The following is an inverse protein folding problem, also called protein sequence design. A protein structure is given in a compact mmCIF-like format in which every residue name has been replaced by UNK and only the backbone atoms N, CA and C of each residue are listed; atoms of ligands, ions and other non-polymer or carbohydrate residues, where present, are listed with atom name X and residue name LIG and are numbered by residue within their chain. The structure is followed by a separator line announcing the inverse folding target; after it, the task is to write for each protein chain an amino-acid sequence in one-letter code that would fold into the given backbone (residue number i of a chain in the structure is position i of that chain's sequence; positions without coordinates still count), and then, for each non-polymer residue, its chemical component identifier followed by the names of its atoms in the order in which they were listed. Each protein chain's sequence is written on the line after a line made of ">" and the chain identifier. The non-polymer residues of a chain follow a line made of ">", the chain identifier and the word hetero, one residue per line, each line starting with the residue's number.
data_IF_587833792242
#
_entry.id   IF_587833792242
#
_cell.length_a   1.000
_cell.length_b   1.000
_cell.length_c   1.000
_cell.angle_alpha   90.00
_cell.angle_beta   90.00
_cell.angle_gamma   90.00
#
_symmetry.space_group_name_H-M   'P 1'
#
loop_
_entity.id
_entity.type
_entity.pdbx_description
1 polymer ?
#
# COMPACT_ATOMS: atom_id res chain seq x y z
N UNK A 1 -8.55 13.56 -20.49
CA UNK A 1 -7.61 13.90 -21.40
C UNK A 1 -7.59 12.88 -22.84
N UNK A 2 -6.79 12.69 -23.76
CA UNK A 2 -6.92 12.71 -24.80
C UNK A 2 -5.90 11.28 -25.44
N UNK A 3 -5.03 11.33 -23.90
CA UNK A 3 -3.80 10.26 -24.19
C UNK A 3 -3.26 9.78 -22.64
N UNK A 4 -2.84 8.94 -22.46
CA UNK A 4 -1.85 8.81 -21.19
C UNK A 4 -0.81 9.49 -20.88
N UNK A 5 -0.19 9.40 -21.77
CA UNK A 5 0.79 10.79 -21.93
C UNK A 5 0.54 12.13 -21.05
N UNK A 6 -0.60 12.09 -21.89
CA UNK A 6 -1.25 13.98 -21.26
C UNK A 6 -1.70 13.92 -19.82
N UNK A 7 -2.11 12.75 -19.49
CA UNK A 7 -2.62 12.29 -17.76
C UNK A 7 -1.14 12.37 -17.22
N UNK A 8 0.08 11.61 -17.65
CA UNK A 8 0.93 11.87 -16.92
C UNK A 8 1.44 13.28 -16.70
N UNK A 9 1.48 14.09 -17.61
CA UNK A 9 2.28 15.68 -18.16
C UNK A 9 1.12 16.14 -16.70
N UNK A 10 -0.11 15.76 -16.76
CA UNK A 10 -1.15 16.38 -15.64
C UNK A 10 -0.75 15.84 -14.60
N UNK A 11 -0.56 14.65 -13.68
CA UNK A 11 -0.34 14.15 -12.71
C UNK A 11 1.36 14.72 -11.96
N UNK A 12 1.89 14.86 -13.18
CA UNK A 12 3.49 15.37 -12.74
C UNK A 12 3.22 16.44 -11.72
N UNK A 13 2.72 17.40 -12.00
CA UNK A 13 2.57 18.90 -11.02
C UNK A 13 2.38 18.51 -9.84
N UNK A 14 1.39 17.17 -9.40
CA UNK A 14 1.21 17.21 -7.74
C UNK A 14 2.11 15.52 -7.14
N UNK A 15 2.09 14.64 -8.30
CA UNK A 15 2.95 13.08 -8.03
C UNK A 15 4.95 13.70 -8.83
N UNK A 16 5.35 14.01 -7.71
CA UNK A 16 6.93 13.98 -8.70
C UNK A 16 7.31 12.52 -9.18
N UNK A 17 6.89 11.25 -8.22
CA UNK A 17 7.45 10.01 -8.47
C UNK A 17 6.61 9.52 -9.76
N UNK A 18 7.42 8.86 -10.37
CA UNK A 18 7.14 8.11 -11.71
C UNK A 18 6.16 7.39 -11.61
N UNK A 19 7.03 6.21 -10.88
CA UNK A 19 6.13 5.00 -10.75
C UNK A 19 5.21 5.38 -10.58
N UNK A 20 4.64 5.90 -9.62
CA UNK A 20 3.29 6.30 -8.69
C UNK A 20 2.56 6.85 -10.57
N UNK A 21 2.78 7.55 -10.66
CA UNK A 21 2.17 7.91 -11.89
C UNK A 21 1.70 6.90 -12.69
N UNK A 22 2.36 6.23 -13.12
CA UNK A 22 2.54 4.73 -14.15
C UNK A 22 2.02 4.07 -13.58
N UNK A 23 1.27 3.63 -12.62
CA UNK A 23 0.41 3.05 -11.19
C UNK A 23 -1.38 3.24 -11.74
N UNK A 24 -0.92 4.96 -10.85
CA UNK A 24 -2.54 5.44 -11.18
C UNK A 24 -3.04 5.70 -12.28
N UNK A 25 -2.49 6.03 -13.57
CA UNK A 25 -2.78 5.85 -15.45
C UNK A 25 -3.24 4.24 -15.63
N UNK A 26 -2.78 3.19 -15.07
CA UNK A 26 -3.03 1.87 -15.53
C UNK A 26 -4.73 1.81 -15.31
N UNK A 27 -5.17 2.69 -14.41
CA UNK A 27 -6.78 3.18 -13.91
C UNK A 27 -7.69 3.95 -15.09
N UNK A 28 -6.69 4.13 -16.08
CA UNK A 28 -7.29 4.98 -17.05
C UNK A 28 -7.88 3.91 -17.97
N UNK A 29 -9.40 4.16 -18.71
CA UNK A 29 -9.75 3.41 -19.81
C UNK A 29 -10.17 4.54 -21.14
N UNK A 30 -10.46 4.19 -22.41
CA UNK A 30 -10.57 4.82 -23.32
C UNK A 30 -12.15 4.32 -23.57
N UNK A 31 -12.90 5.70 -23.61
CA UNK A 31 -13.92 6.14 -23.58
C UNK A 31 -14.60 6.79 -24.36
N UNK A 32 -15.39 6.92 -25.81
CA UNK A 32 -15.63 7.94 -26.43
C UNK A 32 -14.13 8.95 -27.23
N UNK A 33 -13.04 8.58 -27.74
CA UNK A 33 -11.93 8.89 -27.91
C UNK A 33 -11.13 9.59 -27.05
N UNK A 34 -11.67 9.47 -25.54
CA UNK A 34 -11.41 10.27 -24.30
C UNK A 34 -10.83 8.82 -22.83
N UNK A 35 -9.89 9.26 -22.31
CA UNK A 35 -9.20 8.21 -21.17
C UNK A 35 -10.19 9.51 -20.06
N UNK A 36 -10.99 8.16 -19.50
CA UNK A 36 -11.44 8.60 -18.11
C UNK A 36 -11.50 7.31 -17.06
N UNK A 37 -11.41 7.91 -15.80
CA UNK A 37 -11.00 7.18 -14.46
C UNK A 37 -11.93 6.05 -14.18
N UNK A 38 -11.51 4.35 -14.65
CA UNK A 38 -12.35 3.56 -14.28
C UNK A 38 -12.91 3.38 -13.19
N UNK A 39 -12.32 4.11 -12.29
CA UNK A 39 -12.27 3.86 -10.84
C UNK A 39 -13.22 5.28 -10.42
N UNK A 40 -14.35 5.23 -9.42
CA UNK A 40 -14.96 6.22 -8.93
C UNK A 40 -14.30 7.23 -8.17
N UNK A 41 -13.44 7.84 -8.44
CA UNK A 41 -12.63 8.76 -7.52
C UNK A 41 -13.52 9.66 -6.43
N UNK A 42 -14.76 10.37 -6.75
CA UNK A 42 -15.61 10.31 -5.57
C UNK A 42 -16.38 9.98 -4.94
N UNK A 43 -16.24 8.80 -5.45
CA UNK A 43 -16.91 7.71 -4.18
C UNK A 43 -15.85 7.63 -2.90
N UNK A 44 -14.33 7.09 -3.83
CA UNK A 44 -13.29 7.16 -3.08
C UNK A 44 -12.92 8.38 -1.71
N UNK A 45 -12.54 9.54 -2.19
CA UNK A 45 -12.52 10.77 -1.93
C UNK A 45 -13.72 10.51 -0.89
N UNK A 46 -15.38 10.88 -0.48
CA UNK A 46 -15.69 10.72 0.17
C UNK A 46 -15.50 9.42 1.49
N UNK A 47 -15.49 8.82 1.14
CA UNK A 47 -14.77 7.35 1.90
C UNK A 47 -13.26 7.56 2.65
N UNK A 48 -13.12 8.66 2.45
CA UNK A 48 -11.64 8.77 2.88
C UNK A 48 -11.28 8.01 4.57
N UNK A 49 -11.92 9.18 5.22
CA UNK A 49 -11.78 8.75 6.67
C UNK A 49 -12.45 7.55 7.04
N UNK A 50 -13.03 6.59 6.49
CA UNK A 50 -13.35 5.18 6.74
C UNK A 50 -12.07 4.17 5.98
N UNK A 51 -11.32 5.27 5.18
CA UNK A 51 -10.24 3.97 4.31
C UNK A 51 -9.39 4.16 5.34
N UNK A 52 -8.90 5.33 5.92
CA UNK A 52 -7.81 5.95 6.62
C UNK A 52 -7.87 5.06 7.93
N UNK A 53 -8.96 4.99 8.34
CA UNK A 53 -9.43 4.26 9.92
C UNK A 53 -9.56 3.03 10.03
N UNK A 54 -8.98 2.53 11.31
CA UNK A 54 -9.10 0.94 11.09
C UNK A 54 -9.78 1.04 12.40
N UNK A 55 -11.67 0.58 11.83
CA UNK A 55 -12.98 0.10 12.48
C UNK A 55 -13.11 -0.70 13.63
N UNK A 56 -11.84 -1.59 13.56
CA UNK A 56 -12.13 -2.19 15.09
C UNK A 56 -12.10 -2.07 16.39
N UNK A 57 -12.70 -2.19 17.13
CA UNK A 57 -12.70 -1.42 18.42
C UNK A 57 -11.85 -2.55 19.32
N UNK A 58 -11.79 -2.68 20.34
CA UNK A 58 -11.32 -3.39 21.75
C UNK A 58 -11.70 -4.93 21.75
N UNK A 59 -13.14 -5.31 20.62
CA UNK A 59 -13.67 -6.36 21.02
C UNK A 59 -13.43 -7.65 19.55
N UNK A 60 -12.20 -6.99 18.87
CA UNK A 60 -11.75 -7.80 18.30
C UNK A 60 -10.76 -9.08 18.81
N UNK A 61 -11.44 -9.96 18.56
CA UNK A 61 -10.79 -11.78 19.10
C UNK A 61 -9.30 -11.51 18.47
N UNK A 62 -8.05 -12.38 19.16
CA UNK A 62 -6.71 -12.30 19.19
C UNK A 62 -7.17 -13.13 17.76
N UNK A 63 -5.69 -12.94 16.98
CA UNK A 63 -5.30 -14.15 16.07
C UNK A 63 -4.50 -14.60 16.58
N UNK A 64 -4.54 -16.18 16.55
CA UNK A 64 -3.39 -16.85 17.16
C UNK A 64 -2.44 -17.18 15.84
N UNK A 65 -2.68 -17.61 14.89
CA UNK A 65 -2.00 -18.04 13.48
C UNK A 65 -1.05 -17.53 13.56
N UNK A 66 0.24 -18.00 13.02
CA UNK A 66 1.19 -17.37 12.27
C UNK A 66 1.21 -16.42 11.75
N UNK A 67 1.84 -15.07 12.01
CA UNK A 67 1.33 -14.00 11.32
C UNK A 67 2.83 -13.18 10.78
N UNK A 68 2.98 -12.52 9.57
CA UNK A 68 4.07 -11.73 9.38
C UNK A 68 3.90 -10.24 9.06
N UNK A 69 4.46 -9.53 9.56
CA UNK A 69 4.42 -8.15 9.18
C UNK A 69 5.64 -7.53 8.11
N UNK A 70 5.68 -7.73 7.27
CA UNK A 70 7.08 -7.54 6.40
C UNK A 70 6.40 -5.67 6.31
N UNK A 71 7.60 -4.89 6.31
CA UNK A 71 7.46 -3.25 6.38
C UNK A 71 8.64 -2.97 5.75
N UNK A 72 8.68 -1.76 5.28
CA UNK A 72 10.51 -0.80 4.42
C UNK A 72 10.66 0.11 5.37
N UNK A 73 12.13 -0.02 5.71
CA UNK A 73 12.99 0.87 6.73
C UNK A 73 11.78 2.61 6.79
N UNK A 74 11.76 3.06 5.61
CA UNK A 74 11.74 4.51 5.21
C UNK A 74 10.23 4.39 4.80
N UNK A 75 9.31 4.00 5.33
CA UNK A 75 7.52 3.40 5.38
C UNK A 75 7.52 4.68 6.58
N UNK A 76 6.52 5.61 6.58
CA UNK A 76 6.20 6.05 7.27
C UNK A 76 4.71 5.69 8.12
N UNK A 77 4.26 4.27 7.21
CA UNK A 77 2.70 3.87 7.50
C UNK A 77 3.22 2.80 8.71
N UNK A 78 4.27 2.29 8.85
CA UNK A 78 4.64 1.47 9.95
C UNK A 78 5.51 1.77 10.76
N UNK A 79 5.50 2.50 12.14
CA UNK A 79 5.80 3.16 12.96
C UNK A 79 6.50 1.81 14.08
N UNK A 80 7.17 2.50 15.44
CA UNK A 80 7.30 1.58 16.66
C UNK A 80 5.84 1.75 17.75
N UNK A 81 4.87 2.50 17.51
CA UNK A 81 3.61 2.70 18.08
C UNK A 81 3.01 1.46 17.73
N UNK A 82 3.34 1.22 16.22
CA UNK A 82 2.14 0.68 15.27
C UNK A 82 2.63 -1.08 15.87
N UNK A 83 3.83 -1.49 16.08
CA UNK A 83 4.31 -3.09 16.27
C UNK A 83 3.46 -3.13 17.98
N UNK A 84 3.48 -2.39 19.10
CA UNK A 84 2.49 -2.47 20.16
C UNK A 84 1.17 -3.17 19.38
N UNK A 85 0.50 -1.99 18.92
CA UNK A 85 -0.88 -2.46 18.20
C UNK A 85 -0.85 -3.47 17.49
N UNK A 86 -0.20 -4.36 17.08
CA UNK A 86 -0.38 -5.16 16.02
C UNK A 86 -0.32 -5.93 16.98
N UNK A 87 1.00 -6.30 18.11
CA UNK A 87 1.21 -7.46 19.33
C UNK A 87 -0.38 -7.33 20.07
N UNK A 88 -1.26 -6.16 20.05
CA UNK A 88 -2.50 -7.08 20.88
C UNK A 88 -3.62 -7.07 19.89
N UNK A 89 -3.42 -7.50 18.71
CA UNK A 89 -4.56 -8.24 17.53
C UNK A 89 -3.69 -9.78 17.53
N UNK A 90 -2.21 -9.84 17.06
CA UNK A 90 -2.08 -10.75 16.67
C UNK A 90 -0.76 -11.38 17.55
N UNK A 91 -1.34 -12.71 18.74
CA UNK A 91 -0.43 -13.13 19.55
C UNK A 91 0.89 -13.35 18.94
N UNK A 92 0.67 -14.24 17.55
CA UNK A 92 2.21 -14.95 17.18
C UNK A 92 2.99 -14.23 16.07
N UNK A 93 2.63 -12.84 16.23
CA UNK A 93 3.14 -11.76 15.29
C UNK A 93 5.03 -11.81 15.29
N UNK A 94 4.95 -11.64 14.28
CA UNK A 94 6.55 -11.37 13.74
C UNK A 94 6.63 -9.85 12.67
N UNK A 95 8.17 -9.28 13.01
CA UNK A 95 8.16 -8.12 12.07
C UNK A 95 9.63 -8.40 11.27
N UNK A 96 9.22 -8.19 9.89
CA UNK A 96 10.65 -8.17 8.79
C UNK A 96 10.63 -6.60 8.41
N UNK A 97 11.24 -5.77 8.84
CA UNK A 97 12.26 -4.83 7.97
C UNK A 97 12.87 -5.22 6.90
N UNK A 98 12.33 -4.24 5.41
CA UNK A 98 13.20 -4.55 4.43
C UNK A 98 13.75 -3.04 4.37
N UNK A 99 15.57 -3.23 4.09
CA UNK A 99 16.04 -1.86 4.24
C UNK A 99 16.50 -1.07 2.83
N UNK A 100 16.02 -0.31 3.42
CA UNK A 100 16.16 1.34 1.81
C UNK A 100 14.71 1.09 0.81
N UNK A 101 13.84 0.44 1.45
CA UNK A 101 12.52 0.42 0.90
C UNK A 101 11.83 1.82 1.90
N UNK A 102 10.68 2.22 0.80
CA UNK A 102 9.20 3.09 1.85
C UNK A 102 8.27 1.92 1.98
N UNK A 103 7.10 2.38 1.44
CA UNK A 103 5.73 2.11 1.42
C UNK A 103 5.89 0.69 0.16
N UNK A 104 6.01 0.64 -1.11
CA UNK A 104 6.25 -0.07 -2.05
C UNK A 104 7.29 -0.91 -2.24
N UNK A 105 7.59 -1.76 -1.11
CA UNK A 105 8.76 -2.40 -0.80
C UNK A 105 9.38 -3.73 -1.86
N UNK A 106 7.60 -4.12 -2.08
CA UNK A 106 7.77 -4.89 -2.41
C UNK A 106 8.30 -4.65 -4.45
N UNK A 107 7.46 -3.33 -4.95
CA UNK A 107 8.76 -3.01 -6.01
C UNK A 107 10.11 -2.13 -5.83
N UNK A 108 10.04 -1.99 -4.51
CA UNK A 108 11.68 -0.92 -4.30
C UNK A 108 12.67 -2.24 -4.11
N UNK A 109 12.51 -3.17 -3.15
CA UNK A 109 13.18 -4.11 -2.74
C UNK A 109 12.91 -5.24 -3.09
N UNK A 110 12.44 -5.92 -4.44
CA UNK A 110 11.48 -7.42 -4.89
C UNK A 110 12.59 -8.47 -4.12
N UNK A 111 13.88 -8.50 -3.35
CA UNK A 111 14.80 -9.87 -3.72
C UNK A 111 14.63 -9.90 -2.19
N UNK A 112 14.91 -8.64 -1.14
CA UNK A 112 14.43 -8.83 0.01
C UNK A 112 13.36 -9.06 0.53
N UNK A 113 12.01 -8.44 -0.42
CA UNK A 113 10.66 -8.99 0.16
C UNK A 113 10.38 -10.37 -0.32
N UNK A 114 10.72 -11.06 -1.22
CA UNK A 114 10.29 -12.75 -1.51
C UNK A 114 11.49 -13.53 -0.58
N UNK A 115 12.60 -12.63 -0.18
CA UNK A 115 13.53 -13.59 0.74
C UNK A 115 12.92 -13.64 1.57
N UNK A 116 12.17 -12.64 2.37
CA UNK A 116 11.42 -12.49 3.86
C UNK A 116 10.20 -13.12 3.74
N UNK A 117 9.27 -13.37 2.85
CA UNK A 117 8.07 -13.63 2.39
C UNK A 117 8.61 -15.27 2.21
N UNK A 118 9.62 -16.10 1.92
CA UNK A 118 9.23 -17.07 1.61
C UNK A 118 10.57 -18.25 2.55
N UNK A 119 10.90 -17.03 3.24
CA UNK A 119 11.24 -17.83 4.67
C UNK A 119 10.05 -17.95 6.33
N UNK A 120 9.47 -17.12 6.05
CA UNK A 120 8.28 -17.00 6.96
C UNK A 120 7.21 -18.51 6.16
N UNK A 121 7.10 -18.70 5.20
CA UNK A 121 6.50 -19.52 4.14
C UNK A 121 6.59 -21.11 4.28
N UNK A 122 8.25 -21.08 4.68
CA UNK A 122 8.61 -22.35 4.38
C UNK A 122 8.96 -22.52 6.31
N UNK A 123 9.14 -21.78 6.82
CA UNK A 123 9.17 -22.34 8.62
C UNK A 123 8.25 -21.78 9.17
#
# INVERSE_FOLDING_TARGET
>A
VTSRFQADQLLSNSITERFIRAFLIQNLELSDDKYRWSINLLAIKEAMDNLRSFPFSEKVKFVENKTLCIYGQNSDYVTQENFNIFSNFFSNISFAEIENAGHYLHFEQPKEFYKALTNFLIN
#
